data_IF_414475478361
#
_entry.id   IF_414475478361
#
_cell.length_a   1.000
_cell.length_b   1.000
_cell.length_c   1.000
_cell.angle_alpha   90.00
_cell.angle_beta   90.00
_cell.angle_gamma   90.00
#
_symmetry.space_group_name_H-M   'P 1'
#
loop_
_entity.id
_entity.type
_entity.pdbx_description
1 polymer ?
#
# COMPACT_ATOMS: atom_id res chain seq x y z
N UNK A 1 22.18 34.57 66.46
CA UNK A 1 22.60 33.48 66.13
C UNK A 1 21.58 33.30 64.99
N UNK A 2 23.05 32.97 64.07
CA UNK A 2 22.95 32.91 62.25
C UNK A 2 21.67 31.84 61.92
N UNK A 3 20.87 31.57 61.25
CA UNK A 3 20.63 30.48 60.55
C UNK A 3 21.12 30.46 59.19
N UNK A 4 21.82 29.82 59.35
CA UNK A 4 21.80 29.16 57.95
C UNK A 4 21.10 28.09 57.29
N UNK A 5 20.35 28.88 55.99
CA UNK A 5 19.07 27.61 55.60
C UNK A 5 19.79 26.57 54.46
N UNK A 6 20.35 25.52 54.77
CA UNK A 6 20.66 24.75 53.73
C UNK A 6 19.23 24.03 53.11
N UNK A 7 18.74 24.71 52.38
CA UNK A 7 17.93 23.88 51.22
C UNK A 7 18.43 23.27 50.15
N UNK A 8 17.62 22.18 49.59
CA UNK A 8 18.48 21.53 48.27
C UNK A 8 18.80 22.68 46.79
N UNK A 9 19.84 22.61 46.84
CA UNK A 9 20.36 23.32 45.78
C UNK A 9 19.78 22.66 44.52
N UNK A 10 18.10 23.12 43.84
CA UNK A 10 17.54 22.33 42.30
C UNK A 10 18.48 23.52 41.88
N UNK A 11 19.25 21.99 40.66
CA UNK A 11 19.98 22.38 39.10
C UNK A 11 19.02 23.44 38.76
N UNK A 12 19.28 25.29 38.42
CA UNK A 12 18.44 25.39 37.32
C UNK A 12 19.23 25.53 36.29
N UNK A 13 18.05 24.08 35.37
CA UNK A 13 18.00 24.47 33.94
C UNK A 13 18.25 25.46 33.59
N UNK A 14 18.81 26.81 33.13
CA UNK A 14 18.53 27.24 32.33
C UNK A 14 17.82 26.77 31.10
N UNK A 15 16.67 26.82 31.08
CA UNK A 15 16.25 26.61 29.29
C UNK A 15 16.76 28.19 29.02
N UNK A 16 17.74 28.01 28.20
CA UNK A 16 18.34 28.91 27.07
C UNK A 16 17.18 28.87 26.00
N UNK A 17 16.19 29.74 26.00
CA UNK A 17 14.88 29.66 24.95
C UNK A 17 15.82 30.34 24.06
N UNK A 18 15.91 29.88 22.81
CA UNK A 18 16.59 30.60 21.53
C UNK A 18 15.85 31.69 21.42
N UNK A 19 16.02 32.37 21.75
CA UNK A 19 14.99 33.76 21.15
C UNK A 19 15.18 33.79 19.15
N UNK A 20 14.08 33.09 19.04
CA UNK A 20 14.03 32.87 17.49
C UNK A 20 13.49 34.52 17.04
N UNK A 21 13.52 35.31 17.28
CA UNK A 21 13.60 36.89 17.02
C UNK A 21 14.66 37.39 17.01
N UNK A 22 15.99 37.36 17.21
CA UNK A 22 16.68 37.47 17.44
C UNK A 22 18.12 36.60 16.19
N UNK A 23 17.57 35.29 16.17
CA UNK A 23 18.19 34.48 14.96
C UNK A 23 18.42 34.98 13.34
N UNK A 24 19.39 35.04 12.61
CA UNK A 24 19.41 35.27 11.66
C UNK A 24 18.61 35.13 10.64
N UNK A 25 17.86 35.17 9.36
CA UNK A 25 17.18 34.46 8.46
C UNK A 25 18.39 33.93 7.97
N UNK A 26 19.44 34.07 7.69
CA UNK A 26 20.39 33.27 7.05
C UNK A 26 20.59 32.13 7.61
N UNK A 27 20.49 31.90 8.89
CA UNK A 27 20.34 30.75 10.31
C UNK A 27 19.40 30.10 10.01
N UNK A 28 17.95 30.14 9.72
CA UNK A 28 16.91 29.47 9.32
C UNK A 28 16.95 28.69 7.98
N UNK A 29 17.32 27.70 8.11
CA UNK A 29 17.11 26.67 7.09
C UNK A 29 14.94 26.66 6.58
N UNK A 30 14.87 27.42 5.50
CA UNK A 30 13.90 27.33 5.25
C UNK A 30 13.77 25.97 4.64
N UNK A 31 12.65 24.81 5.13
CA UNK A 31 12.27 23.96 4.23
C UNK A 31 11.08 24.39 2.89
N UNK A 32 11.00 23.37 2.33
CA UNK A 32 10.43 22.78 0.90
C UNK A 32 8.93 23.46 1.38
N UNK A 33 8.44 22.73 2.49
CA UNK A 33 7.43 22.61 3.18
C UNK A 33 7.29 24.06 3.72
N UNK A 34 7.71 24.64 4.50
CA UNK A 34 7.47 26.19 5.11
C UNK A 34 7.05 27.04 3.95
N UNK A 35 8.25 26.77 2.36
CA UNK A 35 7.87 27.66 1.27
C UNK A 35 6.33 27.25 0.40
N UNK A 36 5.68 26.30 0.79
CA UNK A 36 4.71 25.65 -0.17
C UNK A 36 3.89 26.07 1.14
N UNK A 37 3.72 26.06 2.48
CA UNK A 37 2.67 26.90 3.15
C UNK A 37 2.79 28.60 3.04
N UNK A 38 4.05 29.21 2.98
CA UNK A 38 3.68 30.37 2.63
C UNK A 38 2.85 30.57 1.12
N UNK A 39 3.26 29.82 0.29
CA UNK A 39 3.01 29.85 -0.88
C UNK A 39 1.19 29.71 -1.12
N UNK A 40 0.74 28.77 -0.13
CA UNK A 40 -0.67 28.49 0.45
C UNK A 40 -1.27 29.61 0.35
N UNK A 41 -0.22 30.48 1.57
CA UNK A 41 -1.26 31.22 2.54
C UNK A 41 -1.33 32.65 1.33
N UNK A 42 -0.85 32.78 0.43
CA UNK A 42 -0.71 33.88 -0.98
C UNK A 42 -2.32 33.24 -1.73
N UNK A 43 -3.02 32.59 -1.65
CA UNK A 43 -3.54 31.83 -2.23
C UNK A 43 -5.07 32.01 -1.64
N UNK A 44 -6.41 32.26 -1.84
CA UNK A 44 -7.53 31.86 -1.21
C UNK A 44 -8.35 30.95 -0.61
N UNK A 45 -9.05 31.25 0.15
CA UNK A 45 -9.77 30.17 0.26
C UNK A 45 -10.59 29.03 -0.07
N UNK A 46 -11.48 29.32 -1.47
CA UNK A 46 -12.04 28.66 -2.53
C UNK A 46 -11.12 27.90 -3.06
N UNK A 47 -9.50 28.16 -3.25
CA UNK A 47 -8.54 27.43 -4.17
C UNK A 47 -8.02 26.13 -2.96
N UNK A 48 -7.76 26.65 -1.72
CA UNK A 48 -7.33 25.75 -1.03
C UNK A 48 -8.48 24.70 -0.52
N UNK A 49 -9.47 24.92 -0.40
CA UNK A 49 -10.66 24.12 -0.19
C UNK A 49 -10.64 22.74 -1.72
N UNK A 50 -10.31 23.49 -2.87
CA UNK A 50 -10.25 22.81 -4.18
C UNK A 50 -9.45 21.51 -4.06
N UNK A 51 -8.77 22.28 -3.37
CA UNK A 51 -7.04 21.11 -3.40
C UNK A 51 -7.21 19.98 -2.38
N UNK A 52 -7.65 20.59 -1.07
CA UNK A 52 -7.86 19.78 0.08
C UNK A 52 -9.29 18.66 -0.69
N UNK A 53 -9.44 18.97 -1.26
CA UNK A 53 -11.43 18.07 -1.35
C UNK A 53 -10.76 17.05 -2.94
N UNK A 54 -9.62 17.74 -3.73
CA UNK A 54 -9.03 16.57 -4.82
C UNK A 54 -7.87 15.96 -4.26
N UNK A 55 -7.01 16.37 -3.39
CA UNK A 55 -6.72 15.08 -2.45
C UNK A 55 -7.13 14.30 -1.84
N UNK A 56 -8.07 14.76 -1.00
CA UNK A 56 -9.12 13.71 -0.10
C UNK A 56 -9.74 12.40 -1.19
N UNK A 57 -9.76 12.76 -1.82
CA UNK A 57 -11.20 12.35 -3.55
C UNK A 57 -10.17 11.68 -4.02
N UNK A 58 -8.46 11.43 -4.04
CA UNK A 58 -7.28 10.99 -4.92
C UNK A 58 -7.43 9.66 -3.82
N UNK A 59 -6.93 10.11 -2.52
CA UNK A 59 -7.04 9.12 -1.86
C UNK A 59 -7.90 8.31 -0.80
N UNK A 60 -9.31 8.54 -1.36
CA UNK A 60 -10.42 7.93 -1.20
C UNK A 60 -10.32 6.73 -2.57
N UNK A 61 -10.15 7.69 -3.82
CA UNK A 61 -10.25 6.70 -4.71
C UNK A 61 -8.94 5.42 -4.52
N UNK A 62 -7.52 6.28 -4.61
CA UNK A 62 -6.37 4.97 -4.00
C UNK A 62 -6.62 4.19 -3.47
N UNK A 63 -7.53 4.48 -2.07
CA UNK A 63 -7.40 3.32 -1.34
C UNK A 63 -9.17 2.10 -2.14
N UNK A 64 -9.87 2.66 -2.02
CA UNK A 64 -11.66 2.18 -3.14
C UNK A 64 -10.89 1.27 -3.89
N UNK A 65 -9.76 1.50 -4.99
CA UNK A 65 -9.45 0.80 -6.10
C UNK A 65 -8.75 -0.06 -5.67
N UNK A 66 -8.04 0.22 -4.48
CA UNK A 66 -7.14 -0.92 -3.86
C UNK A 66 -7.85 -2.02 -3.38
N UNK A 67 -8.61 -1.52 -2.72
CA UNK A 67 -9.55 -2.92 -1.88
C UNK A 67 -10.55 -3.06 -3.31
N UNK A 68 -11.04 -2.49 -4.20
CA UNK A 68 -11.79 -3.16 -5.01
C UNK A 68 -10.89 -4.49 -5.92
N UNK A 69 -10.12 -4.05 -6.55
CA UNK A 69 -8.95 -4.33 -7.15
C UNK A 69 -8.43 -5.77 -6.10
N UNK A 70 -8.33 -6.14 -4.58
CA UNK A 70 -8.33 -7.29 -4.34
C UNK A 70 -9.08 -8.05 -3.95
N UNK A 71 -10.49 -7.68 -3.81
CA UNK A 71 -11.81 -7.92 -3.52
C UNK A 71 -12.03 -9.17 -5.36
N UNK A 72 -12.08 -8.05 -5.95
CA UNK A 72 -11.99 -8.67 -7.72
C UNK A 72 -11.05 -9.74 -7.67
N UNK A 73 -9.69 -9.54 -7.75
CA UNK A 73 -8.73 -10.57 -7.82
C UNK A 73 -9.46 -11.76 -6.82
N UNK A 74 -9.92 -11.68 -6.07
CA UNK A 74 -10.56 -13.25 -4.96
C UNK A 74 -11.10 -13.53 -5.98
N UNK A 75 -12.38 -12.78 -6.43
CA UNK A 75 -13.25 -13.55 -6.72
C UNK A 75 -12.96 -14.11 -7.93
N UNK A 76 -12.52 -13.43 -8.60
CA UNK A 76 -11.82 -14.04 -10.19
C UNK A 76 -10.90 -15.42 -9.69
N UNK A 77 -10.58 -15.20 -8.94
CA UNK A 77 -9.22 -16.29 -8.35
C UNK A 77 -10.03 -17.63 -8.19
N UNK A 78 -11.29 -17.77 -6.69
CA UNK A 78 -11.76 -18.57 -6.71
C UNK A 78 -12.85 -19.10 -7.85
N UNK A 79 -13.32 -18.11 -8.94
CA UNK A 79 -14.54 -18.22 -9.91
C UNK A 79 -13.63 -18.96 -10.83
N UNK A 80 -12.37 -18.68 -11.11
CA UNK A 80 -11.87 -19.26 -12.22
C UNK A 80 -10.89 -20.60 -11.76
N UNK A 81 -10.62 -20.77 -10.50
CA UNK A 81 -10.27 -22.45 -9.42
C UNK A 81 -11.85 -23.36 -9.69
N UNK A 82 -12.98 -22.54 -8.93
CA UNK A 82 -13.91 -23.79 -9.37
C UNK A 82 -14.34 -23.96 -10.99
N UNK A 83 -14.02 -23.13 -11.44
CA UNK A 83 -14.79 -23.42 -13.09
C UNK A 83 -13.07 -23.83 -13.80
N UNK A 84 -12.17 -24.08 -13.75
CA UNK A 84 -10.83 -25.13 -14.26
C UNK A 84 -10.86 -26.44 -13.63
N UNK A 85 -11.19 -26.62 -12.55
CA UNK A 85 -11.65 -28.32 -11.89
C UNK A 85 -11.97 -28.87 -12.44
N UNK A 86 -13.79 -28.91 -13.09
CA UNK A 86 -14.67 -29.69 -13.82
C UNK A 86 -14.13 -29.71 -15.36
N UNK A 87 -13.72 -28.72 -15.59
CA UNK A 87 -12.61 -28.47 -16.92
C UNK A 87 -11.62 -29.03 -17.71
N UNK A 88 -10.74 -29.55 -16.03
CA UNK A 88 -9.41 -30.43 -16.28
C UNK A 88 -9.83 -31.79 -16.24
N UNK A 89 -10.77 -32.27 -15.39
CA UNK A 89 -11.35 -33.72 -15.15
C UNK A 89 -11.94 -33.92 -16.64
N UNK A 90 -12.88 -33.03 -16.87
CA UNK A 90 -13.84 -33.75 -18.45
C UNK A 90 -12.92 -33.57 -19.25
N UNK A 91 -11.64 -33.19 -19.65
CA UNK A 91 -10.55 -33.06 -20.55
C UNK A 91 -9.42 -34.90 -20.28
N UNK A 92 -9.44 -34.95 -19.03
CA UNK A 92 -8.69 -35.86 -18.96
C UNK A 92 -9.31 -36.82 -18.87
N UNK A 93 -10.59 -37.41 -18.50
CA UNK A 93 -11.57 -38.26 -19.39
C UNK A 93 -11.43 -38.83 -20.61
N UNK A 94 -11.83 -37.58 -21.64
CA UNK A 94 -11.52 -38.10 -22.93
C UNK A 94 -10.27 -38.22 -23.32
N UNK A 95 -9.16 -37.76 -22.97
CA UNK A 95 -7.88 -38.09 -22.79
C UNK A 95 -7.79 -39.88 -22.70
N UNK A 96 -8.30 -40.42 -21.78
CA UNK A 96 -8.02 -41.55 -21.76
C UNK A 96 -8.66 -42.26 -22.26
N UNK A 97 -10.37 -42.61 -22.35
CA UNK A 97 -10.72 -42.80 -23.50
C UNK A 97 -10.29 -43.41 -25.15
N UNK A 98 -9.65 -41.85 -25.10
CA UNK A 98 -8.62 -42.09 -26.74
C UNK A 98 -7.48 -42.85 -26.38
N UNK A 99 -7.15 -42.78 -25.12
CA UNK A 99 -6.04 -43.91 -25.49
C UNK A 99 -6.16 -44.98 -24.85
N UNK A 100 -7.22 -45.62 -23.94
CA UNK A 100 -7.72 -47.07 -24.32
C UNK A 100 -8.09 -47.19 -25.45
N UNK A 101 -8.84 -46.62 -26.19
CA UNK A 101 -8.82 -47.07 -27.91
C UNK A 101 -7.89 -47.23 -28.79
N UNK A 102 -6.65 -46.45 -28.37
CA UNK A 102 -5.58 -46.71 -29.54
C UNK A 102 -4.88 -47.81 -28.63
N UNK A 103 -4.92 -48.21 -27.71
CA UNK A 103 -4.40 -49.32 -26.68
C UNK A 103 -4.91 -50.64 -27.49
N UNK A 104 -6.13 -50.74 -27.35
CA UNK A 104 -7.21 -51.64 -28.14
C UNK A 104 -6.89 -52.17 -29.35
N UNK A 105 -6.50 -50.51 -30.38
CA UNK A 105 -5.92 -50.78 -31.47
C UNK A 105 -4.46 -51.52 -32.27
N UNK A 106 -3.62 -50.95 -31.18
CA UNK A 106 -2.38 -51.44 -31.13
C UNK A 106 -2.12 -52.77 -30.57
N UNK A 107 -3.18 -53.33 -29.27
CA UNK A 107 -3.22 -54.89 -28.95
C UNK A 107 -4.27 -55.28 -30.42
N UNK A 108 -4.99 -55.25 -31.00
CA UNK A 108 -5.49 -56.08 -32.38
C UNK A 108 -4.72 -55.69 -33.43
N UNK A 109 -3.63 -54.60 -33.53
CA UNK A 109 -2.73 -54.47 -34.85
C UNK A 109 -1.77 -54.95 -34.39
N UNK A 110 -1.63 -55.29 -33.05
CA UNK A 110 0.10 -56.37 -32.36
C UNK A 110 0.47 -57.27 -32.60
N UNK A 111 0.29 -58.23 -33.71
CA UNK A 111 0.98 -59.04 -34.37
C UNK A 111 1.74 -59.05 -34.56
N UNK A 112 2.54 -59.47 -33.81
CA UNK A 112 3.72 -59.98 -33.29
C UNK A 112 5.24 -59.21 -33.43
N UNK A 113 6.17 -59.46 -32.18
CA UNK A 113 7.07 -59.18 -32.53
C UNK A 113 7.91 -60.37 -33.49
N UNK A 114 9.33 -60.11 -34.31
CA UNK A 114 9.89 -61.21 -34.63
C UNK A 114 11.17 -60.82 -33.88
#
# INVERSE_FOLDING_TARGET
MTHIQFGPQQPEVEEDLVNWDEVPDEELEETTFERLEGLKEMFPTPVRSAVTTTVQLTWVVAKNSFSFARSAAWVLSTSALLMVMPYIVDKELHDVEKAQLKQQQQLLLGGRPS
#
